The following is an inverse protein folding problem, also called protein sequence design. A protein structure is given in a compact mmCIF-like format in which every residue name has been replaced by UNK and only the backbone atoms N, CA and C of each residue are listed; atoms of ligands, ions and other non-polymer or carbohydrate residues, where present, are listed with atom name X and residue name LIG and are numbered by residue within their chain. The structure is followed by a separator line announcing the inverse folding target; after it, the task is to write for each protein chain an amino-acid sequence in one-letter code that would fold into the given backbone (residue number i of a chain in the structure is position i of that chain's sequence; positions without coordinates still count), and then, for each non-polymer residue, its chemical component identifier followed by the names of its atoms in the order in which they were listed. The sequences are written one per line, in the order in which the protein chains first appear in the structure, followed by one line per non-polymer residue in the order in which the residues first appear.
data_IF_606024508441
#
_entry.id   IF_606024508441
#
_cell.length_a   1.000
_cell.length_b   1.000
_cell.length_c   1.000
_cell.angle_alpha   90.00
_cell.angle_beta   90.00
_cell.angle_gamma   90.00
#
_symmetry.space_group_name_H-M   'P 1'
#
loop_
_entity.id
_entity.type
_entity.pdbx_description
1 polymer ?
#
# COMPACT_ATOMS: atom_id res chain seq x y z
N UNK A 1 15.73 -11.98 27.73
CA UNK A 1 14.78 -11.77 26.75
C UNK A 1 13.90 -12.83 26.19
N UNK A 2 12.87 -13.68 26.19
CA UNK A 2 12.45 -14.26 25.13
C UNK A 2 13.08 -14.47 23.49
N UNK A 3 13.23 -15.35 23.46
CA UNK A 3 14.01 -15.29 21.87
C UNK A 3 12.87 -14.89 20.86
N UNK A 4 12.88 -13.87 19.95
CA UNK A 4 12.01 -12.87 18.99
C UNK A 4 11.14 -14.53 18.45
N UNK A 5 10.05 -14.58 18.52
CA UNK A 5 9.16 -15.51 17.17
C UNK A 5 8.88 -14.61 16.10
N UNK A 6 9.72 -15.39 14.59
CA UNK A 6 9.60 -15.26 13.38
C UNK A 6 8.61 -16.01 12.83
N UNK A 7 7.41 -15.69 11.94
CA UNK A 7 6.69 -16.32 11.46
C UNK A 7 6.58 -15.79 9.99
N UNK A 8 7.00 -16.76 8.55
CA UNK A 8 6.67 -16.28 7.72
C UNK A 8 5.13 -16.39 7.05
N UNK A 9 4.60 -15.68 6.74
CA UNK A 9 3.25 -15.41 5.75
C UNK A 9 3.32 -15.44 4.41
N UNK A 10 2.72 -15.91 3.94
CA UNK A 10 2.49 -16.91 2.39
C UNK A 10 1.65 -16.34 2.12
N UNK A 11 1.42 -15.72 0.64
CA UNK A 11 0.04 -15.36 0.28
C UNK A 11 -1.50 -15.71 0.68
N UNK A 12 -2.14 -15.27 1.11
CA UNK A 12 -3.25 -16.18 1.38
C UNK A 12 -3.15 -16.90 3.05
N UNK A 13 -2.51 -16.40 3.46
CA UNK A 13 -1.80 -16.91 4.86
C UNK A 13 -2.45 -16.00 5.84
N UNK A 14 -2.91 -16.68 7.10
CA UNK A 14 -3.62 -15.25 8.01
C UNK A 14 -3.01 -15.68 9.67
N UNK A 15 -2.89 -14.81 10.15
CA UNK A 15 -2.52 -14.91 11.48
C UNK A 15 -3.14 -14.08 12.39
N UNK A 16 -3.95 -14.76 13.65
CA UNK A 16 -4.55 -14.24 14.53
C UNK A 16 -3.58 -13.75 15.29
N UNK A 17 -3.32 -12.46 15.90
CA UNK A 17 -2.48 -12.37 17.04
C UNK A 17 -3.28 -11.84 18.46
N UNK A 18 -3.20 -12.69 19.21
CA UNK A 18 -3.56 -12.90 20.62
C UNK A 18 -3.21 -11.80 21.32
N UNK A 19 -3.70 -10.40 21.16
CA UNK A 19 -3.55 -9.40 21.52
C UNK A 19 -4.77 -8.93 21.98
N UNK A 20 -5.37 -7.82 23.03
CA UNK A 20 -6.15 -7.56 23.50
C UNK A 20 -7.15 -7.04 22.32
N UNK A 21 -6.82 -6.64 21.64
CA UNK A 21 -7.63 -5.51 20.45
C UNK A 21 -7.71 -6.84 19.02
N UNK A 22 -7.50 -8.12 19.33
CA UNK A 22 -7.68 -9.41 18.67
C UNK A 22 -7.52 -9.16 17.23
N UNK A 23 -6.05 -8.57 16.67
CA UNK A 23 -6.00 -8.16 15.38
C UNK A 23 -5.42 -9.52 14.42
N UNK A 24 -6.42 -9.30 13.41
CA UNK A 24 -5.97 -10.36 12.18
C UNK A 24 -5.20 -9.61 10.96
N UNK A 25 -4.39 -10.52 10.89
CA UNK A 25 -3.16 -10.36 9.68
C UNK A 25 -3.47 -11.58 8.33
N UNK A 26 -3.94 -10.95 6.98
CA UNK A 26 -4.00 -11.56 5.91
C UNK A 26 -2.90 -10.90 5.07
N UNK A 27 -1.98 -12.10 4.67
CA UNK A 27 -0.71 -11.66 3.28
C UNK A 27 -1.86 -11.51 2.24
N UNK A 28 -1.78 -10.66 0.95
CA UNK A 28 -2.04 -11.17 -0.06
C UNK A 28 -0.83 -11.07 -1.07
N UNK A 29 -1.43 -11.43 -2.24
CA UNK A 29 -0.48 -11.63 -3.44
C UNK A 29 -0.19 -10.22 -3.50
N UNK A 30 1.06 -9.84 -3.44
CA UNK A 30 1.49 -8.59 -4.24
C UNK A 30 2.32 -8.66 -5.54
N UNK A 31 3.32 -7.99 -5.12
CA UNK A 31 4.19 -7.38 -6.55
C UNK A 31 5.40 -8.18 -6.91
N UNK A 32 5.54 -8.60 -8.36
CA UNK A 32 6.68 -9.33 -8.48
C UNK A 32 7.79 -8.42 -8.99
N UNK A 33 8.38 -7.96 -7.89
CA UNK A 33 9.44 -7.17 -7.69
C UNK A 33 10.86 -7.92 -7.75
N UNK A 34 11.55 -7.53 -8.59
CA UNK A 34 12.42 -8.38 -8.99
C UNK A 34 12.96 -9.47 -9.89
N UNK A 35 13.36 -10.51 -10.60
CA UNK A 35 13.64 -11.67 -11.60
C UNK A 35 12.68 -12.38 -11.30
N UNK A 36 11.79 -12.93 -12.75
CA UNK A 36 10.36 -13.58 -13.03
C UNK A 36 10.80 -15.00 -12.37
N UNK A 37 11.73 -15.62 -11.33
CA UNK A 37 11.49 -16.52 -10.82
C UNK A 37 11.49 -16.09 -9.51
N UNK A 38 11.41 -14.99 -8.97
CA UNK A 38 11.12 -14.47 -7.51
C UNK A 38 9.93 -14.61 -7.26
N UNK A 39 9.58 -14.96 -5.75
CA UNK A 39 8.32 -14.93 -5.51
C UNK A 39 7.38 -13.59 -5.24
N UNK A 40 6.78 -12.90 -5.28
CA UNK A 40 6.05 -11.81 -5.44
C UNK A 40 6.13 -11.56 -3.91
N UNK A 41 6.18 -10.51 -3.42
CA UNK A 41 6.12 -9.21 -2.42
C UNK A 41 4.64 -9.62 -1.84
N UNK A 42 4.49 -9.63 -0.57
CA UNK A 42 3.44 -9.05 0.00
C UNK A 42 2.93 -7.81 0.78
N UNK A 43 1.21 -8.23 -0.03
CA UNK A 43 0.38 -6.67 0.59
C UNK A 43 0.06 -7.30 2.14
N UNK A 44 -0.44 -6.67 2.54
CA UNK A 44 -1.41 -7.07 4.17
C UNK A 44 -2.82 -6.21 4.49
N UNK A 45 -3.23 -7.45 4.14
CA UNK A 45 -5.03 -6.68 5.16
C UNK A 45 -4.47 -6.93 6.75
N UNK A 46 -4.43 -5.87 7.42
CA UNK A 46 -4.84 -5.97 9.11
C UNK A 46 -6.13 -5.57 9.43
N UNK A 47 -6.75 -6.33 10.26
CA UNK A 47 -8.15 -6.00 10.42
C UNK A 47 -8.34 -6.29 12.00
N UNK A 48 -8.97 -5.05 12.54
CA UNK A 48 -9.37 -5.41 13.97
C UNK A 48 -10.32 -5.79 14.80
N UNK A 49 -10.47 -6.25 15.64
CA UNK A 49 -11.67 -7.24 16.31
C UNK A 49 -12.93 -6.22 16.31
N UNK A 50 -13.06 -5.03 15.84
CA UNK A 50 -13.84 -3.68 15.60
C UNK A 50 -14.32 -3.56 13.83
N UNK A 51 -13.49 -4.73 13.14
CA UNK A 51 -13.61 -4.09 11.38
C UNK A 51 -13.19 -3.86 10.71
N UNK A 52 -12.32 -2.70 11.53
CA UNK A 52 -11.27 -1.16 10.84
C UNK A 52 -10.68 -1.96 10.31
N UNK A 53 -10.14 -1.67 9.06
CA UNK A 53 -9.23 -3.22 8.05
C UNK A 53 -7.52 -1.46 7.57
N UNK A 54 -6.51 -2.05 7.88
CA UNK A 54 -5.73 -1.58 6.81
C UNK A 54 -5.11 -2.04 5.78
N UNK A 55 -4.98 -2.15 4.34
CA UNK A 55 -4.34 -2.28 3.14
C UNK A 55 -3.04 -1.60 3.57
N UNK A 56 -1.59 -2.19 3.65
CA UNK A 56 -0.84 -1.85 3.40
C UNK A 56 0.20 -2.51 1.89
N UNK A 57 0.54 -1.79 0.54
CA UNK A 57 0.92 -2.93 -0.42
C UNK A 57 2.49 -1.24 -0.64
N UNK A 58 2.80 -2.18 -1.18
CA UNK A 58 4.41 -1.65 -0.94
C UNK A 58 4.70 -1.06 -2.54
N UNK A 59 4.07 -1.31 -3.16
CA UNK A 59 4.68 -1.34 -5.28
C UNK A 59 3.59 -1.27 -5.87
N UNK A 60 2.22 -1.01 -5.41
CA UNK A 60 1.23 -1.07 -6.46
C UNK A 60 1.05 -2.13 -8.26
N UNK A 61 2.18 -3.21 -8.13
CA UNK A 61 1.85 -3.85 -9.01
C UNK A 61 0.86 -5.03 -8.60
N UNK A 62 0.12 -5.12 -8.31
CA UNK A 62 -1.19 -5.84 -7.62
C UNK A 62 -2.22 -5.87 -8.79
N UNK A 63 -2.63 -7.02 -9.84
CA UNK A 63 -4.19 -7.25 -10.34
C UNK A 63 -5.28 -7.26 -9.44
N UNK A 64 -5.81 -6.40 -8.68
CA UNK A 64 -6.84 -6.76 -7.95
C UNK A 64 -8.11 -7.40 -8.31
N UNK A 65 -8.49 -7.74 -9.50
CA UNK A 65 -9.69 -8.38 -9.37
C UNK A 65 -9.20 -9.94 -9.78
N UNK A 66 -8.16 -10.29 -10.00
CA UNK A 66 -7.14 -11.58 -9.60
C UNK A 66 -7.24 -12.01 -8.33
N UNK A 67 -6.04 -10.97 -7.81
CA UNK A 67 -5.62 -11.37 -6.69
C UNK A 67 -5.98 -10.75 -5.15
N UNK A 68 -6.83 -9.83 -5.72
CA UNK A 68 -7.65 -9.18 -4.55
C UNK A 68 -9.26 -9.22 -4.28
N UNK A 69 -9.91 -10.43 -4.96
CA UNK A 69 -10.97 -10.41 -5.05
C UNK A 69 -11.96 -10.50 -3.71
N UNK A 70 -12.60 -10.20 -3.38
CA UNK A 70 -13.71 -10.08 -2.59
C UNK A 70 -12.80 -8.72 -1.03
N UNK A 71 -11.58 -8.77 -1.19
CA UNK A 71 -10.63 -7.69 -0.32
C UNK A 71 -11.19 -6.42 -0.02
N UNK A 72 -11.00 -6.50 1.32
CA UNK A 72 -11.82 -4.40 1.49
C UNK A 72 -11.09 -3.77 2.64
N UNK A 73 -10.61 -2.63 2.51
CA UNK A 73 -9.77 -2.09 3.43
C UNK A 73 -10.64 -0.20 3.30
N UNK A 74 -10.50 -0.07 4.95
CA UNK A 74 -11.36 1.25 5.16
C UNK A 74 -9.76 2.16 4.85
N UNK A 75 -8.69 1.91 5.21
CA UNK A 75 -7.29 2.57 5.33
C UNK A 75 -6.31 2.01 4.28
N UNK A 76 -5.72 2.77 3.21
CA UNK A 76 -4.72 2.32 2.36
C UNK A 76 -3.53 2.87 2.96
N UNK A 77 -2.45 2.25 2.92
CA UNK A 77 -0.86 2.41 3.01
C UNK A 77 -0.37 2.19 1.85
N UNK A 78 0.26 3.04 0.48
CA UNK A 78 0.43 3.19 -0.70
C UNK A 78 1.27 4.02 -0.72
N UNK A 79 2.37 3.65 -2.29
CA UNK A 79 3.20 4.53 -2.47
C UNK A 79 2.38 5.50 -3.73
N UNK A 80 2.70 6.46 -4.03
CA UNK A 80 1.60 7.82 -4.91
C UNK A 80 3.04 7.64 -5.94
N UNK A 81 4.30 7.62 -5.57
CA UNK A 81 5.17 7.96 -6.58
C UNK A 81 5.44 6.92 -7.35
N UNK A 82 5.81 6.80 -8.48
CA UNK A 82 6.71 5.94 -9.19
C UNK A 82 7.96 6.08 -9.19
N UNK A 83 8.77 4.70 -8.94
CA UNK A 83 9.82 4.36 -9.10
C UNK A 83 10.23 3.13 -10.17
N UNK A 84 11.31 3.56 -10.99
CA UNK A 84 11.82 2.76 -11.78
C UNK A 84 13.35 2.53 -11.98
N UNK A 85 13.73 1.36 -12.53
CA UNK A 85 15.28 1.17 -12.97
C UNK A 85 14.68 1.11 -14.86
N UNK A 86 16.09 1.17 -15.29
CA UNK A 86 15.93 0.40 -17.08
C UNK A 86 14.71 -0.84 -16.97
N UNK A 87 14.32 -0.51 -17.45
CA UNK A 87 13.65 -1.98 -18.01
C UNK A 87 12.56 -2.56 -16.87
N UNK A 88 12.44 -1.49 -15.85
CA UNK A 88 11.63 -2.55 -14.62
C UNK A 88 11.00 -1.08 -13.86
N UNK A 89 9.48 -1.27 -13.41
CA UNK A 89 9.54 -0.60 -12.94
C UNK A 89 9.02 -0.94 -11.46
N UNK A 90 9.86 -0.65 -10.47
CA UNK A 90 10.11 -1.22 -9.24
C UNK A 90 8.48 -0.98 -8.09
N UNK A 91 7.98 0.26 -8.50
CA UNK A 91 6.66 1.20 -7.76
C UNK A 91 5.96 1.62 -8.45
N UNK A 92 4.57 1.31 -8.52
CA UNK A 92 3.87 2.05 -9.21
C UNK A 92 3.44 3.25 -8.64
N UNK A 93 3.08 4.40 -8.92
CA UNK A 93 2.15 5.86 -8.57
C UNK A 93 1.07 5.98 -8.42
N UNK A 94 0.50 7.12 -8.07
CA UNK A 94 -0.83 7.44 -7.85
C UNK A 94 -1.66 6.93 -8.47
N UNK A 95 -1.93 6.47 -10.29
CA UNK A 95 -2.87 5.88 -10.83
C UNK A 95 -3.27 4.60 -10.09
N UNK A 96 -1.94 3.51 -9.95
CA UNK A 96 -2.55 2.45 -9.30
C UNK A 96 -3.08 2.19 -8.12
N UNK A 97 -2.34 3.21 -7.10
CA UNK A 97 -3.19 3.54 -5.83
C UNK A 97 -4.23 3.95 -6.02
N UNK A 98 -4.70 4.68 -6.56
CA UNK A 98 -6.25 5.29 -6.78
C UNK A 98 -7.03 4.24 -7.45
N UNK A 99 -6.74 3.40 -8.52
CA UNK A 99 -7.41 2.21 -8.75
C UNK A 99 -7.68 1.00 -7.45
N UNK A 100 -6.66 0.69 -7.11
CA UNK A 100 -6.58 0.03 -6.14
C UNK A 100 -7.03 0.88 -4.82
N UNK A 101 -7.32 1.43 -4.35
CA UNK A 101 -7.99 2.21 -3.30
C UNK A 101 -9.54 1.92 -3.78
N UNK A 102 -9.94 2.40 -4.68
CA UNK A 102 -11.38 2.15 -5.64
C UNK A 102 -11.83 0.67 -5.49
N UNK A 103 -11.00 -0.44 -5.73
CA UNK A 103 -11.45 -1.55 -5.80
C UNK A 103 -11.46 -2.50 -4.31
N UNK A 104 -10.80 -1.50 -3.22
CA UNK A 104 -10.80 -2.10 -2.04
C UNK A 104 -11.74 -1.15 -1.21
N UNK A 105 -12.91 -0.35 -1.69
CA UNK A 105 -13.61 0.65 -1.11
C UNK A 105 -13.25 1.37 0.43
N UNK A 106 -11.64 1.99 -0.38
CA UNK A 106 -11.09 2.73 0.60
C UNK A 106 -11.32 3.84 0.66
N UNK A 107 -11.66 4.30 2.24
CA UNK A 107 -11.94 5.92 2.28
C UNK A 107 -10.54 6.74 2.74
N UNK A 108 -9.56 6.69 3.21
CA UNK A 108 -8.30 6.72 3.23
C UNK A 108 -7.54 6.46 3.07
N UNK A 109 -6.67 7.38 2.04
CA UNK A 109 -5.24 7.30 1.41
C UNK A 109 -4.10 8.02 1.98
N UNK A 110 -3.42 6.94 2.70
CA UNK A 110 -1.76 7.38 3.42
C UNK A 110 -0.90 7.34 2.57
N UNK A 111 -0.29 8.50 1.82
CA UNK A 111 0.66 8.12 0.93
C UNK A 111 1.72 7.70 1.68
N UNK A 112 2.79 6.65 1.00
CA UNK A 112 3.93 6.16 1.25
C UNK A 112 4.82 6.67 0.41
N UNK A 113 5.80 7.67 1.25
CA UNK A 113 7.08 8.83 0.63
C UNK A 113 8.02 8.23 0.20
N UNK A 114 8.15 6.53 -0.52
CA UNK A 114 9.11 6.03 -1.29
C UNK A 114 10.06 6.91 -1.66
N UNK A 115 9.77 7.82 -1.99
CA UNK A 115 10.41 8.76 -3.18
C UNK A 115 11.21 10.04 -2.01
N UNK A 116 11.64 9.74 -0.78
CA UNK A 116 12.47 10.56 0.12
C UNK A 116 13.23 9.24 0.96
N UNK A 117 13.51 8.26 0.05
CA UNK A 117 14.62 7.64 0.66
C UNK A 117 16.35 8.07 -0.46
N UNK A 118 16.96 8.46 0.46
CA UNK A 118 18.51 8.45 -0.01
C UNK A 118 18.83 7.25 -0.18
N UNK A 119 19.38 6.66 -1.52
CA UNK A 119 19.40 5.35 -2.01
C UNK A 119 21.05 5.22 -2.27
N UNK A 120 21.46 4.70 -1.35
CA UNK A 120 23.27 4.52 -1.95
C UNK A 120 23.63 3.34 -2.63
N UNK A 121 24.80 3.41 -3.46
CA UNK A 121 25.32 2.30 -4.16
C UNK A 121 25.28 2.15 -5.59
N UNK A 122 26.10 1.30 -6.31
CA UNK A 122 25.93 1.37 -7.80
C UNK A 122 24.67 1.37 -8.39
N UNK A 123 23.33 0.84 -8.13
CA UNK A 123 22.02 0.82 -8.69
C UNK A 123 21.43 2.39 -8.15
N UNK A 124 21.59 3.07 -7.36
CA UNK A 124 21.14 3.95 -7.01
C UNK A 124 20.59 5.12 -8.31
N UNK A 125 22.27 5.42 -8.90
CA UNK A 125 22.48 6.22 -9.97
C UNK A 125 21.73 5.72 -11.31
N UNK A 126 20.68 4.27 -11.48
CA UNK A 126 19.95 3.98 -11.96
C UNK A 126 18.50 4.35 -11.90
N UNK A 127 18.09 4.48 -10.41
CA UNK A 127 17.01 4.88 -10.25
C UNK A 127 16.07 6.08 -10.56
N UNK A 128 15.08 6.16 -11.66
CA UNK A 128 14.44 7.35 -11.94
C UNK A 128 12.87 7.38 -11.26
N UNK A 129 13.24 8.45 -10.50
CA UNK A 129 11.85 8.59 -9.47
C UNK A 129 11.04 9.45 -10.15
N UNK A 130 9.93 9.52 -10.00
CA UNK A 130 9.24 10.83 -10.83
C UNK A 130 8.87 12.09 -9.49
N UNK A 131 8.49 12.92 -9.49
CA UNK A 131 8.55 14.58 -8.62
C UNK A 131 7.39 14.11 -7.76
N UNK A 132 7.40 14.85 -7.03
CA UNK A 132 6.67 14.96 -5.91
C UNK A 132 5.21 14.94 -6.35
N UNK A 133 3.63 14.26 -6.43
CA UNK A 133 2.94 14.93 -6.88
C UNK A 133 2.24 16.28 -5.43
N UNK A 134 2.17 16.93 -5.42
CA UNK A 134 1.34 18.14 -4.11
C UNK A 134 -0.10 17.24 -4.56
N UNK A 135 -0.63 17.13 -2.89
CA UNK A 135 -1.81 16.22 -2.43
C UNK A 135 -3.11 17.26 -3.30
N UNK A 136 -3.23 18.30 -3.66
CA UNK A 136 -4.47 18.71 -4.21
C UNK A 136 -4.11 18.36 -5.71
N UNK A 137 -3.39 18.03 -6.46
CA UNK A 137 -3.03 17.38 -7.66
C UNK A 137 -3.55 15.69 -7.47
N UNK A 138 -2.96 15.40 -6.39
CA UNK A 138 -3.80 13.52 -6.10
C UNK A 138 -5.20 13.60 -5.91
N UNK A 139 -5.67 14.28 -5.23
CA UNK A 139 -6.98 14.81 -4.59
C UNK A 139 -7.85 14.96 -6.21
N UNK A 140 -7.43 15.63 -6.83
CA UNK A 140 -7.94 15.64 -8.73
C UNK A 140 -8.28 14.66 -9.63
N UNK A 141 -6.86 13.92 -9.41
CA UNK A 141 -6.43 12.63 -9.88
C UNK A 141 -7.75 11.41 -9.27
N UNK A 142 -7.66 11.68 -8.09
CA UNK A 142 -8.68 10.54 -7.38
C UNK A 142 -10.14 11.00 -7.43
N UNK A 143 -10.50 12.45 -8.09
CA UNK A 143 -11.95 12.47 -8.37
C UNK A 143 -12.25 12.12 -9.67
N UNK A 144 -11.37 12.10 -10.89
CA UNK A 144 -11.22 11.68 -11.82
C UNK A 144 -11.22 10.03 -11.80
N UNK A 145 -10.68 9.21 -10.89
CA UNK A 145 -10.43 7.88 -11.35
C UNK A 145 -12.02 7.12 -10.61
N UNK A 146 -12.52 7.76 -9.17
CA UNK A 146 -12.89 7.46 -8.71
C UNK A 146 -14.61 7.36 -9.16
N UNK A 147 -14.67 8.86 -10.12
CA UNK A 147 -15.96 9.16 -10.04
C UNK A 147 -17.28 9.43 -9.26
N UNK A 148 -18.22 10.23 -9.70
CA UNK A 148 -19.31 11.09 -8.60
C UNK A 148 -19.97 10.14 -8.40
N UNK A 149 -19.77 9.02 -7.97
CA UNK A 149 -20.44 7.74 -7.43
C UNK A 149 -20.01 7.47 -6.44
N UNK A 150 -18.33 7.21 -6.57
CA UNK A 150 -17.64 6.38 -5.53
C UNK A 150 -17.34 7.33 -3.85
N UNK A 151 -17.81 7.21 -2.65
CA UNK A 151 -17.20 7.85 -1.67
C UNK A 151 -16.05 8.57 -1.81
N UNK A 152 -16.20 9.61 -1.11
CA UNK A 152 -14.80 10.71 -1.05
C UNK A 152 -13.43 9.61 -0.38
N UNK A 153 -12.53 9.75 -1.19
CA UNK A 153 -11.17 8.94 -0.73
C UNK A 153 -10.75 10.68 0.14
N UNK A 154 -10.38 10.44 1.10
CA UNK A 154 -9.58 11.11 1.85
C UNK A 154 -8.35 11.10 1.86
N UNK A 155 -7.17 11.69 1.53
CA UNK A 155 -5.89 11.78 0.98
C UNK A 155 -5.38 12.24 2.59
N UNK A 156 -4.70 11.49 3.43
CA UNK A 156 -3.96 12.16 5.04
C UNK A 156 -2.45 12.14 4.47
N UNK A 157 -1.86 13.78 4.91
CA UNK A 157 -0.75 14.14 4.86
C UNK A 157 -0.43 13.44 5.91
N UNK A 158 0.98 12.66 5.30
CA UNK A 158 1.72 12.04 6.73
C UNK A 158 3.09 12.99 6.28
N UNK A 159 3.79 13.11 7.48
CA UNK A 159 5.10 14.34 7.56
C UNK A 159 6.10 12.91 8.31
N UNK A 160 7.49 12.22 7.28
CA UNK A 160 8.45 12.14 7.94
C UNK A 160 8.26 12.09 9.64
N UNK A 161 8.24 10.63 10.50
CA UNK A 161 8.60 10.97 11.41
C UNK A 161 7.26 11.54 12.77
N UNK A 162 6.48 11.88 11.88
CA UNK A 162 5.02 12.53 13.16
C UNK A 162 4.25 11.13 12.51
N UNK A 163 3.36 10.81 13.66
CA UNK A 163 2.32 10.13 13.95
C UNK A 163 1.08 10.67 13.15
N UNK A 164 0.37 9.96 12.29
CA UNK A 164 -0.89 10.41 11.47
C UNK A 164 -1.97 9.53 12.21
N UNK A 165 -3.13 10.24 12.65
CA UNK A 165 -4.12 9.56 13.43
C UNK A 165 -5.61 9.86 12.13
N UNK A 166 -5.93 8.70 12.15
CA UNK A 166 -7.19 8.62 11.52
C UNK A 166 -8.24 8.53 11.73
N UNK A 167 -9.52 8.71 12.10
CA UNK A 167 -10.76 8.83 12.64
C UNK A 167 -11.78 7.40 11.44
N UNK A 168 -11.87 6.78 11.76
CA UNK A 168 -12.63 5.44 11.13
C UNK A 168 -13.98 5.63 11.28
N UNK A 169 -15.16 6.07 10.96
CA UNK A 169 -16.43 6.33 11.33
C UNK A 169 -17.36 5.02 10.80
#
# INVERSE_FOLDING_TARGET
FPAPKVKVLRPGAVLTLPSASGLRVRATPGSLVGPPWQAPENGYVVTSAGGTSVYYEPHNDVDPAAKLAGARADIMVSPVKAQRLPFFTLVHGADRALALAKHLGVRHLIPLRNGDIEAEGALSSLIAAEDSLPIQKLEGMAASILGPEAPPLNIVDNRPGEPVQVEVC
#
